data_IF_951635691983
#
_entry.id   IF_951635691983
#
_cell.length_a   1.000
_cell.length_b   1.000
_cell.length_c   1.000
_cell.angle_alpha   90.00
_cell.angle_beta   90.00
_cell.angle_gamma   90.00
#
_symmetry.space_group_name_H-M   'P 1'
#
loop_
_entity.id
_entity.type
_entity.pdbx_description
1 polymer ?
#
# COMPACT_ATOMS: atom_id res chain seq x y z
N UNK A 1 -1.71 -2.70 -11.07
CA UNK A 1 -1.30 -1.90 -9.42
C UNK A 1 -0.45 -1.13 -9.70
N UNK A 2 -0.20 0.15 -9.64
CA UNK A 2 1.06 1.08 -9.88
C UNK A 2 2.38 0.96 -8.77
N UNK A 3 3.25 0.74 -9.41
CA UNK A 3 4.30 0.86 -8.07
C UNK A 3 4.12 2.69 -7.40
N UNK A 4 4.23 2.75 -6.16
CA UNK A 4 4.38 3.91 -5.58
C UNK A 4 5.63 4.11 -5.42
N UNK A 5 5.84 5.38 -5.63
CA UNK A 5 7.39 5.61 -5.82
C UNK A 5 7.57 6.57 -4.54
N UNK A 6 8.98 6.85 -3.76
CA UNK A 6 9.43 7.60 -2.77
C UNK A 6 9.07 9.04 -2.99
N UNK A 7 9.05 9.59 -4.24
CA UNK A 7 9.02 10.89 -4.25
C UNK A 7 8.08 11.57 -4.26
N UNK A 8 6.66 10.65 -4.43
CA UNK A 8 5.38 10.81 -4.06
C UNK A 8 4.47 11.01 -2.79
N UNK A 9 5.50 9.98 -2.24
CA UNK A 9 5.48 10.10 -0.51
C UNK A 9 5.55 10.98 -0.01
N UNK A 10 6.91 11.90 0.13
CA UNK A 10 7.75 12.55 0.88
C UNK A 10 6.62 13.94 1.14
N UNK A 11 6.20 14.21 -0.56
CA UNK A 11 5.63 15.19 -0.13
C UNK A 11 3.79 15.13 0.65
N UNK A 12 3.42 13.97 0.52
CA UNK A 12 2.49 14.09 1.52
C UNK A 12 2.53 14.24 2.96
N UNK A 13 1.06 14.69 3.24
CA UNK A 13 0.73 14.91 4.86
C UNK A 13 0.68 13.69 5.65
N UNK A 14 1.46 13.93 7.41
CA UNK A 14 1.20 11.94 7.38
C UNK A 14 -0.35 11.96 7.59
N UNK A 15 -1.20 12.46 8.25
CA UNK A 15 -2.60 12.34 7.61
C UNK A 15 -2.99 11.15 6.66
N UNK A 16 -2.63 11.89 5.16
CA UNK A 16 -2.88 11.79 4.01
C UNK A 16 -2.61 10.00 3.94
N UNK A 17 -0.55 9.95 4.44
CA UNK A 17 0.24 8.89 4.11
C UNK A 17 -0.92 7.54 5.52
N UNK A 18 -1.68 7.82 5.90
CA UNK A 18 -2.26 7.34 7.07
C UNK A 18 -3.78 6.29 6.35
N UNK A 19 -4.27 7.61 5.91
CA UNK A 19 -5.04 7.34 4.78
C UNK A 19 -5.01 6.24 4.13
N UNK A 20 -4.10 6.78 3.02
CA UNK A 20 -3.63 5.51 1.74
C UNK A 20 -3.23 4.57 2.63
N UNK A 21 -2.69 4.48 3.58
CA UNK A 21 -2.45 3.10 3.95
C UNK A 21 -3.91 2.61 4.31
N UNK A 22 -5.27 3.06 4.99
CA UNK A 22 -6.02 1.74 5.26
C UNK A 22 -6.69 1.76 3.77
N UNK A 23 -6.98 2.70 2.49
CA UNK A 23 -7.30 2.16 1.19
C UNK A 23 -6.44 1.30 0.84
N UNK A 24 -4.99 1.02 0.74
CA UNK A 24 -4.12 -0.05 0.52
C UNK A 24 -4.77 -1.05 0.89
N UNK A 25 -5.20 -1.36 2.41
CA UNK A 25 -5.14 -2.66 3.09
C UNK A 25 -6.44 -3.16 2.83
N UNK A 26 -7.45 -1.92 2.71
CA UNK A 26 -8.63 -2.61 2.54
C UNK A 26 -8.65 -3.11 0.85
N UNK A 27 -8.13 -2.84 -0.12
CA UNK A 27 -7.71 -3.62 -1.38
C UNK A 27 -7.08 -4.64 -1.05
N UNK A 28 -5.88 -4.73 -0.69
CA UNK A 28 -5.31 -5.93 -0.31
C UNK A 28 -6.50 -6.89 0.60
N UNK A 29 -7.12 -6.77 1.18
CA UNK A 29 -8.12 -7.45 2.18
C UNK A 29 -9.00 -8.49 0.86
N UNK A 30 -9.38 -7.28 -0.05
CA UNK A 30 -10.59 -7.53 -0.79
C UNK A 30 -9.25 -8.47 -1.82
N UNK A 31 -8.50 -8.65 -2.24
CA UNK A 31 -7.59 -8.93 -3.22
C UNK A 31 -7.17 -10.50 -2.44
N UNK A 32 -7.29 -10.59 -1.55
CA UNK A 32 -6.90 -12.02 -0.37
C UNK A 32 -8.43 -12.68 -0.56
N UNK A 33 -9.67 -12.12 -0.52
CA UNK A 33 -11.05 -12.98 -0.42
C UNK A 33 -11.13 -13.18 -1.97
N UNK A 34 -10.50 -12.55 -2.93
CA UNK A 34 -10.92 -12.88 -4.59
C UNK A 34 -9.86 -13.92 -4.47
N UNK A 35 -8.13 -14.07 -4.01
CA UNK A 35 -7.93 -15.21 -3.75
C UNK A 35 -8.44 -16.66 -3.61
N UNK A 36 -9.41 -16.58 -2.40
CA UNK A 36 -9.46 -17.42 -2.07
C UNK A 36 -10.84 -17.45 -2.80
N UNK A 37 -11.89 -16.86 -3.31
CA UNK A 37 -12.83 -16.91 -3.97
C UNK A 37 -13.08 -18.01 -5.24
N UNK A 38 -11.96 -17.41 -6.42
CA UNK A 38 -11.91 -17.40 -7.41
C UNK A 38 -10.12 -17.94 -7.78
N UNK A 39 -9.31 -18.00 -7.51
CA UNK A 39 -8.12 -18.57 -7.18
C UNK A 39 -7.38 -16.83 -7.96
N UNK A 40 -6.24 -16.44 -7.44
CA UNK A 40 -5.81 -14.92 -7.68
C UNK A 40 -5.29 -14.84 -9.50
N UNK A 41 -5.87 -13.82 -9.80
CA UNK A 41 -5.39 -13.48 -11.24
C UNK A 41 -3.91 -12.84 -11.37
N UNK A 42 -4.08 -11.75 -10.18
CA UNK A 42 -2.69 -11.11 -10.13
C UNK A 42 -1.98 -11.07 -9.01
N UNK A 43 -0.95 -12.03 -8.98
CA UNK A 43 -0.33 -12.48 -7.80
C UNK A 43 0.75 -11.26 -7.35
N UNK A 44 1.10 -10.34 -8.03
CA UNK A 44 1.78 -9.73 -8.75
C UNK A 44 1.60 -8.09 -7.58
N UNK A 45 0.26 -8.19 -8.05
CA UNK A 45 -0.51 -7.22 -6.92
C UNK A 45 -0.44 -6.79 -5.84
N UNK A 46 -0.53 -7.96 -5.08
CA UNK A 46 -0.25 -8.42 -3.92
C UNK A 46 0.90 -8.40 -3.30
N UNK A 47 2.15 -8.60 -4.08
CA UNK A 47 3.73 -7.87 -3.80
C UNK A 47 3.55 -6.45 -3.40
N UNK A 48 3.23 -5.61 -4.72
CA UNK A 48 2.87 -4.47 -5.06
C UNK A 48 2.28 -3.69 -3.90
N UNK A 49 1.14 -3.97 -3.49
CA UNK A 49 0.62 -3.33 -2.63
C UNK A 49 1.25 -3.81 -1.27
N UNK A 50 1.80 -4.59 -0.57
CA UNK A 50 2.39 -4.65 0.64
C UNK A 50 3.91 -3.70 0.61
N UNK A 51 4.62 -3.65 -1.01
CA UNK A 51 5.70 -2.80 -0.80
C UNK A 51 4.98 -1.20 -1.04
N UNK A 52 3.75 -1.03 -1.32
CA UNK A 52 3.80 0.32 -1.16
C UNK A 52 3.30 1.01 0.23
N UNK A 53 2.56 -0.30 1.31
CA UNK A 53 2.18 0.27 2.77
C UNK A 53 3.77 0.49 3.13
N UNK A 54 4.31 -0.69 3.15
CA UNK A 54 5.58 -0.36 3.83
C UNK A 54 6.72 0.92 3.43
N UNK A 55 6.95 1.38 2.10
CA UNK A 55 7.34 3.04 2.21
C UNK A 55 6.54 3.93 2.09
N UNK A 56 5.32 3.69 2.44
CA UNK A 56 4.27 4.61 3.45
C UNK A 56 4.55 5.04 4.83
N UNK A 57 4.73 3.57 5.06
CA UNK A 57 5.26 3.24 6.94
C UNK A 57 6.88 3.91 6.94
N UNK A 58 7.43 3.84 6.08
CA UNK A 58 9.09 4.60 6.22
C UNK A 58 9.12 6.02 5.81
N UNK A 59 8.07 6.21 5.17
CA UNK A 59 8.22 7.94 5.09
C UNK A 59 7.55 8.44 6.00
N UNK A 60 6.53 8.36 6.83
CA UNK A 60 5.92 8.40 8.31
C UNK A 60 7.21 8.27 9.50
N UNK A 61 7.73 7.13 9.54
CA UNK A 61 9.04 7.16 10.23
C UNK A 61 10.04 8.27 10.07
N UNK A 62 10.13 8.42 8.76
CA UNK A 62 11.31 9.37 8.90
C UNK A 62 10.96 10.27 9.04
N UNK A 63 9.87 10.95 8.77
CA UNK A 63 9.09 12.50 9.40
C UNK A 63 9.36 12.64 10.81
N UNK A 64 9.37 11.33 11.60
CA UNK A 64 9.53 11.70 13.47
C UNK A 64 10.88 11.58 13.67
N UNK A 65 11.75 11.67 12.78
CA UNK A 65 13.00 11.82 13.65
C UNK A 65 13.85 12.99 13.17
#
# INVERSE_FOLDING_TARGET
MQKLELSEISGLDNKQIDAKVKEIRTSLFNMRMQKAASGLEKPHAVRIAKGNIARLLTVKNSKGK
#
